data_IF_425693654422
#
_entry.id   IF_425693654422
#
_cell.length_a   1.000
_cell.length_b   1.000
_cell.length_c   1.000
_cell.angle_alpha   90.00
_cell.angle_beta   90.00
_cell.angle_gamma   90.00
#
_symmetry.space_group_name_H-M   'P 1'
#
loop_
_entity.id
_entity.type
_entity.pdbx_description
1 polymer ?
#
# COMPACT_ATOMS: atom_id res chain seq x y z
N UNK A 1 -7.82 14.82 5.74
CA UNK A 1 -7.40 13.13 5.18
C UNK A 1 -8.26 12.58 4.41
N UNK A 2 -7.44 11.89 3.43
CA UNK A 2 -8.43 11.49 2.55
C UNK A 2 -9.03 9.90 3.07
N UNK A 3 -10.42 9.59 2.83
CA UNK A 3 -11.07 7.72 3.38
C UNK A 3 -10.07 6.91 2.82
N UNK A 4 -9.55 5.55 3.63
CA UNK A 4 -9.12 4.99 2.97
C UNK A 4 -9.92 4.24 1.67
N UNK A 5 -9.56 3.57 0.54
CA UNK A 5 -10.10 2.94 -0.52
C UNK A 5 -11.03 1.67 0.06
N UNK A 6 -12.22 1.84 -0.74
CA UNK A 6 -13.12 0.64 -0.25
C UNK A 6 -12.36 -0.64 -1.06
N UNK A 7 -12.29 -1.56 -0.63
CA UNK A 7 -12.17 -3.21 -1.16
C UNK A 7 -13.51 -3.45 -1.71
N UNK A 8 -12.74 -4.14 -2.97
CA UNK A 8 -14.17 -4.44 -4.03
C UNK A 8 -14.01 -6.04 -4.03
N UNK A 9 -12.88 -6.69 -3.75
CA UNK A 9 -12.40 -8.13 -4.06
C UNK A 9 -10.73 -7.81 -3.03
N UNK A 10 -10.73 -9.24 -2.28
CA UNK A 10 -9.33 -9.33 -1.70
C UNK A 10 -9.01 -10.41 -1.67
N UNK A 11 -7.72 -10.81 -2.04
CA UNK A 11 -7.17 -12.37 -1.69
C UNK A 11 -7.54 -12.77 -0.62
N UNK A 12 -7.76 -13.87 0.23
CA UNK A 12 -7.53 -14.66 0.91
C UNK A 12 -5.69 -14.43 1.78
N UNK A 13 -5.61 -14.24 2.84
CA UNK A 13 -3.99 -14.17 3.68
C UNK A 13 -3.31 -14.93 3.68
N UNK A 14 -3.76 -16.68 4.07
CA UNK A 14 -2.91 -17.77 3.68
C UNK A 14 -2.65 -18.02 2.01
N UNK A 15 -3.17 -17.54 0.87
CA UNK A 15 -3.28 -17.37 -0.71
C UNK A 15 -1.85 -16.32 -0.92
N UNK A 16 -2.06 -15.52 -0.06
CA UNK A 16 -0.67 -14.26 -0.47
C UNK A 16 0.02 -14.67 0.07
N UNK A 17 0.25 -15.77 1.36
CA UNK A 17 1.60 -16.25 2.47
C UNK A 17 2.15 -16.91 1.58
N UNK A 18 1.57 -18.15 0.87
CA UNK A 18 1.89 -19.26 0.45
C UNK A 18 2.23 -18.81 -1.34
N UNK A 19 2.37 -17.65 -1.67
CA UNK A 19 2.18 -17.41 -3.39
C UNK A 19 1.31 -18.30 -3.76
N UNK A 20 -0.04 -17.84 -3.51
CA UNK A 20 -0.97 -18.71 -4.56
C UNK A 20 -1.78 -17.73 -5.35
N UNK A 21 -1.78 -16.09 -4.47
CA UNK A 21 -2.62 -15.20 -5.16
C UNK A 21 -2.29 -14.63 -6.13
N UNK A 22 -3.03 -14.10 -7.12
CA UNK A 22 -3.05 -13.59 -8.35
C UNK A 22 -2.16 -14.09 -9.65
N UNK A 23 -2.71 -15.64 -9.38
CA UNK A 23 -2.67 -16.50 -10.78
C UNK A 23 -2.94 -16.09 -12.28
N UNK A 24 -3.84 -15.33 -12.22
CA UNK A 24 -4.12 -14.69 -13.33
C UNK A 24 -3.85 -12.90 -13.53
N UNK A 25 -2.92 -12.71 -12.81
CA UNK A 25 -1.73 -11.18 -13.31
C UNK A 25 -0.53 -12.07 -14.00
N UNK A 26 -0.23 -11.08 -14.92
CA UNK A 26 0.80 -11.25 -15.59
C UNK A 26 2.08 -11.52 -14.69
N UNK A 27 2.84 -12.10 -15.14
CA UNK A 27 4.44 -12.03 -14.23
C UNK A 27 4.75 -10.92 -14.19
N UNK A 28 4.96 -9.67 -15.05
CA UNK A 28 5.26 -8.20 -14.06
C UNK A 28 4.30 -7.82 -13.03
N UNK A 29 3.07 -7.67 -12.99
CA UNK A 29 2.60 -7.21 -11.90
C UNK A 29 2.23 -8.31 -10.80
N UNK A 30 2.70 -9.27 -11.10
CA UNK A 30 2.85 -10.38 -10.11
C UNK A 30 3.99 -10.28 -8.81
N UNK A 31 5.02 -9.22 -9.63
CA UNK A 31 6.03 -9.17 -9.44
C UNK A 31 5.85 -8.01 -8.97
N UNK A 32 5.37 -6.69 -9.22
CA UNK A 32 5.05 -5.89 -8.07
C UNK A 32 4.65 -5.54 -7.43
N UNK A 33 3.12 -6.61 -7.47
CA UNK A 33 2.19 -6.62 -6.28
C UNK A 33 2.45 -7.75 -5.14
N UNK A 34 2.94 -8.77 -5.43
CA UNK A 34 3.46 -9.78 -4.20
C UNK A 34 5.06 -9.69 -4.07
N UNK A 35 5.95 -9.02 -4.88
CA UNK A 35 7.25 -9.07 -4.41
C UNK A 35 7.68 -8.05 -3.25
N UNK A 36 8.79 -8.19 -2.71
CA UNK A 36 9.03 -7.63 -1.74
C UNK A 36 10.52 -6.15 -2.11
N UNK A 37 9.73 -6.13 -3.39
CA UNK A 37 10.77 -5.09 -3.79
C UNK A 37 9.91 -3.59 -3.55
N UNK A 38 10.83 -2.62 -3.37
CA UNK A 38 10.00 -0.91 -3.14
C UNK A 38 9.43 -0.76 -5.05
N UNK A 39 8.71 -0.29 -4.70
CA UNK A 39 8.18 0.34 -5.45
C UNK A 39 8.95 1.60 -5.87
N UNK A 40 9.12 2.03 -5.07
CA UNK A 40 9.85 3.72 -5.31
C UNK A 40 11.22 3.56 -6.42
N UNK A 41 11.91 1.52 -6.06
CA UNK A 41 12.96 1.84 -7.11
C UNK A 41 12.43 1.27 -8.48
N UNK A 42 11.21 0.56 -8.40
CA UNK A 42 10.37 -0.18 -9.20
C UNK A 42 10.06 0.98 -10.52
N UNK A 43 9.48 2.09 -9.81
CA UNK A 43 9.19 3.05 -10.64
C UNK A 43 10.32 3.72 -11.34
N UNK A 44 11.24 4.11 -10.62
CA UNK A 44 12.76 4.83 -11.12
C UNK A 44 12.92 3.90 -12.45
N UNK A 45 13.20 2.68 -12.10
CA UNK A 45 13.62 1.39 -13.28
C UNK A 45 12.41 1.39 -14.28
N UNK A 46 11.20 1.58 -14.45
CA UNK A 46 10.56 1.39 -15.46
C UNK A 46 10.70 3.34 -16.26
N UNK A 47 10.39 3.90 -15.54
CA UNK A 47 10.51 5.22 -16.32
C UNK A 47 11.48 6.32 -16.79
N UNK A 48 12.63 5.54 -15.82
CA UNK A 48 13.85 6.19 -15.80
C UNK A 48 14.05 7.73 -15.13
N UNK A 49 12.57 7.73 -14.14
CA UNK A 49 12.37 9.38 -13.68
C UNK A 49 12.89 8.96 -12.06
N UNK A 50 13.32 10.16 -11.59
CA UNK A 50 13.57 10.23 -10.39
C UNK A 50 11.72 9.73 -9.17
N UNK A 51 11.68 9.04 -8.28
CA UNK A 51 10.31 9.35 -7.86
C UNK A 51 10.61 10.71 -6.90
N UNK A 52 9.57 11.22 -7.12
CA UNK A 52 9.11 12.38 -5.98
C UNK A 52 7.99 12.09 -5.06
N UNK A 53 7.57 12.56 -4.15
CA UNK A 53 6.66 12.54 -2.92
C UNK A 53 5.90 13.86 -3.04
N UNK A 54 4.81 13.73 -2.90
CA UNK A 54 3.27 14.69 -2.75
C UNK A 54 2.66 13.95 -1.71
N UNK A 55 3.08 15.10 -0.58
CA UNK A 55 2.23 14.81 0.57
C UNK A 55 0.77 15.72 1.17
N UNK A 56 -0.23 13.76 1.11
CA UNK A 56 -1.68 14.56 1.12
C UNK A 56 -2.06 14.97 2.39
N UNK A 57 -1.42 14.05 3.63
CA UNK A 57 -1.41 14.10 5.10
C UNK A 57 -1.17 13.54 5.69
N UNK A 58 -0.55 14.02 7.23
CA UNK A 58 0.10 13.15 8.11
C UNK A 58 -0.62 13.84 9.31
N UNK A 59 -0.95 12.70 9.94
CA UNK A 59 -1.82 13.37 11.21
C UNK A 59 -2.35 11.97 12.01
N UNK A 60 -2.88 12.47 13.33
CA UNK A 60 -3.45 11.24 14.34
C UNK A 60 -4.28 10.46 13.98
N UNK A 61 -4.07 9.70 14.33
CA UNK A 61 -4.71 8.07 12.96
C UNK A 61 -5.81 8.06 14.60
N UNK A 62 -7.57 8.06 14.28
CA UNK A 62 -8.29 7.74 15.36
C UNK A 62 -8.39 6.65 16.32
N UNK A 63 -8.43 6.42 17.44
CA UNK A 63 -8.46 5.54 17.66
C UNK A 63 -9.47 4.03 17.08
N UNK A 64 -9.05 2.54 17.45
CA UNK A 64 -10.48 1.80 17.27
C UNK A 64 -11.15 2.31 18.43
N UNK A 65 -12.18 2.73 18.05
CA UNK A 65 -13.66 2.67 19.28
C UNK A 65 -13.85 1.34 18.88
N UNK A 66 -13.45 0.39 20.17
CA UNK A 66 -13.61 -1.23 20.55
C UNK A 66 -15.35 -0.98 19.80
N UNK A 67 -15.25 -1.36 18.78
CA UNK A 67 -16.97 -1.99 18.44
C UNK A 67 -17.38 -2.89 19.47
N UNK A 68 -18.93 -2.20 20.69
CA UNK A 68 -19.38 -2.35 21.54
C UNK A 68 -19.58 -3.78 21.15
N UNK A 69 -18.81 -4.97 21.90
CA UNK A 69 -19.96 -6.59 21.01
C UNK A 69 -21.56 -6.50 21.45
N UNK A 70 -22.37 -7.01 20.34
CA UNK A 70 -23.67 -7.39 20.37
C UNK A 70 -24.40 -6.01 19.27
N UNK A 71 -24.62 -6.64 17.96
CA UNK A 71 -25.03 -6.34 16.94
C UNK A 71 -25.39 -6.72 16.13
N UNK A 72 -26.03 -7.44 15.72
CA UNK A 72 -26.13 -8.27 14.04
C UNK A 72 -26.54 -6.87 13.38
N UNK A 73 -25.07 -6.09 12.40
CA UNK A 73 -25.06 -5.13 11.95
C UNK A 73 -24.33 -5.58 10.82
N UNK A 74 -24.53 -6.48 9.64
CA UNK A 74 -23.39 -6.86 8.65
C UNK A 74 -23.70 -5.33 7.38
N UNK A 75 -22.67 -4.47 8.27
CA UNK A 75 -22.45 -3.25 7.27
C UNK A 75 -21.02 -2.90 7.87
N UNK A 76 -20.80 -2.61 6.68
CA UNK A 76 -19.26 -2.81 6.17
C UNK A 76 -18.23 -1.42 6.16
N UNK A 77 -18.46 -0.93 7.28
CA UNK A 77 -17.45 0.04 7.62
C UNK A 77 -16.52 0.07 8.31
N UNK A 78 -15.99 -1.30 8.85
CA UNK A 78 -14.96 -1.36 9.92
C UNK A 78 -13.76 -1.61 8.94
N UNK A 79 -13.95 -2.18 7.13
CA UNK A 79 -13.02 -2.71 6.55
C UNK A 79 -11.94 -1.69 5.74
N UNK A 80 -12.22 -0.74 6.00
CA UNK A 80 -11.13 0.39 5.38
C UNK A 80 -9.55 0.12 5.71
N UNK A 81 -9.43 -0.11 6.93
CA UNK A 81 -8.06 -0.50 7.41
C UNK A 81 -7.53 -1.61 6.76
N UNK A 82 -6.41 -1.84 6.72
CA UNK A 82 -5.62 -3.47 6.51
C UNK A 82 -5.85 -4.20 8.27
N UNK A 83 -6.29 -5.22 8.77
CA UNK A 83 -6.18 -5.78 10.27
C UNK A 83 -5.26 -5.23 11.19
N UNK A 84 -3.61 -5.79 10.16
CA UNK A 84 -1.97 -5.87 11.03
C UNK A 84 -2.15 -4.46 11.37
N UNK A 85 -3.06 -3.48 11.05
CA UNK A 85 -3.08 -1.94 11.94
C UNK A 85 -3.15 -2.26 13.30
N UNK A 86 -3.66 -3.25 13.81
CA UNK A 86 -4.49 -3.51 15.26
C UNK A 86 -3.02 -3.95 16.06
N UNK A 87 -2.27 -4.33 15.28
CA UNK A 87 -0.91 -5.37 15.80
C UNK A 87 0.47 -3.89 16.19
N UNK A 88 0.06 -2.81 15.90
CA UNK A 88 0.76 -1.76 15.94
C UNK A 88 0.05 -0.90 17.54
N UNK A 89 1.68 -0.37 17.98
CA UNK A 89 1.17 -0.30 19.54
C UNK A 89 0.86 1.71 18.84
N UNK A 90 -0.12 2.20 19.64
CA UNK A 90 -0.41 3.25 20.14
C UNK A 90 0.10 4.13 20.81
N UNK A 91 0.19 5.46 20.45
CA UNK A 91 -0.81 6.76 19.82
C UNK A 91 -0.27 5.98 17.76
N UNK A 92 -1.38 5.79 17.11
CA UNK A 92 -0.94 5.96 15.75
C UNK A 92 -1.22 6.89 15.24
N UNK A 93 -0.21 7.70 14.01
CA UNK A 93 -0.13 8.39 13.15
C UNK A 93 -0.01 7.72 11.48
N UNK A 94 -1.16 8.66 11.04
CA UNK A 94 -1.51 7.72 9.93
C UNK A 94 -0.90 8.76 8.25
N UNK A 95 -0.22 8.44 7.73
CA UNK A 95 0.37 9.45 6.66
C UNK A 95 0.08 8.49 5.08
N UNK A 96 -0.50 9.86 4.50
CA UNK A 96 -1.19 9.86 2.61
C UNK A 96 0.15 10.47 2.20
N UNK A 97 0.22 9.90 0.97
CA UNK A 97 1.36 10.14 -0.31
C UNK A 97 0.49 9.96 -1.87
N UNK A 98 1.20 10.57 -3.09
CA UNK A 98 1.28 9.99 -4.05
C UNK A 98 2.42 9.92 -4.21
N UNK A 99 2.70 8.74 -4.85
CA UNK A 99 4.20 8.74 -5.66
C UNK A 99 4.19 9.17 -7.03
N UNK A 100 4.93 9.84 -7.50
CA UNK A 100 5.09 10.62 -8.84
C UNK A 100 6.33 10.21 -9.23
N UNK A 101 6.12 10.08 -11.25
CA UNK A 101 7.22 10.04 -11.66
C UNK A 101 7.17 11.17 -13.19
N UNK A 102 7.75 12.40 -12.55
CA UNK A 102 7.86 13.47 -13.02
C UNK A 102 6.12 14.17 -13.54
N UNK A 103 5.29 14.16 -14.16
CA UNK A 103 3.71 14.36 -14.23
C UNK A 103 3.19 13.58 -14.03
N UNK A 104 2.89 12.38 -13.60
CA UNK A 104 2.17 11.20 -13.66
C UNK A 104 2.44 10.83 -12.20
N UNK A 105 1.54 10.47 -11.61
CA UNK A 105 1.08 9.92 -10.07
C UNK A 105 0.80 8.14 -10.62
N UNK A 106 2.11 7.35 -9.90
CA UNK A 106 1.81 6.10 -10.25
C UNK A 106 1.33 5.01 -9.25
N UNK A 107 1.29 5.91 -7.93
CA UNK A 107 1.16 4.74 -6.66
C UNK A 107 0.59 6.34 -6.09
N UNK A 108 -0.74 5.93 -5.29
CA UNK A 108 -0.85 6.03 -3.76
C UNK A 108 -0.33 5.31 -2.53
N UNK A 109 -0.21 5.90 -1.59
CA UNK A 109 0.27 5.22 -0.39
C UNK A 109 -0.15 5.88 1.25
N UNK A 110 -1.08 5.28 2.02
CA UNK A 110 -0.60 5.40 3.23
C UNK A 110 -0.32 4.12 4.07
N UNK A 111 0.48 5.16 5.51
CA UNK A 111 0.93 3.59 5.98
C UNK A 111 0.59 4.84 7.62
N UNK A 112 0.61 3.70 8.09
CA UNK A 112 0.36 3.48 9.91
C UNK A 112 1.47 3.21 10.91
N UNK A 113 2.13 4.03 11.87
CA UNK A 113 2.89 3.64 12.84
C UNK A 113 2.56 3.94 13.97
N UNK A 114 3.39 4.03 14.89
CA UNK A 114 3.37 4.41 16.22
C UNK A 114 3.96 5.88 16.23
N UNK A 115 3.83 6.94 16.47
CA UNK A 115 3.67 8.18 16.50
C UNK A 115 5.26 8.45 16.92
N UNK A 116 5.87 7.77 18.24
CA UNK A 116 7.53 8.21 18.16
C UNK A 116 7.89 7.41 17.10
N UNK A 117 7.98 6.18 17.09
CA UNK A 117 7.92 5.35 15.71
C UNK A 117 8.30 6.46 14.35
N UNK A 118 7.46 6.68 14.08
CA UNK A 118 6.96 7.92 12.99
C UNK A 118 7.91 9.16 13.08
N UNK A 119 8.09 9.66 14.12
CA UNK A 119 8.84 11.06 14.53
C UNK A 119 10.60 10.43 14.19
N UNK A 120 11.32 9.51 14.86
CA UNK A 120 12.09 9.16 14.49
C UNK A 120 12.35 8.69 12.84
N UNK A 121 11.37 7.83 12.40
CA UNK A 121 11.60 7.51 10.96
C UNK A 121 11.14 8.24 10.14
N UNK A 122 10.72 9.54 10.45
CA UNK A 122 9.79 10.39 8.76
C UNK A 122 9.98 11.79 9.30
N UNK A 123 11.07 11.90 9.97
CA UNK A 123 11.57 13.32 9.81
C UNK A 123 11.32 14.53 8.76
N UNK A 124 12.00 13.54 7.86
CA UNK A 124 11.76 14.58 5.84
C UNK A 124 10.48 13.61 5.87
N UNK A 125 9.13 14.58 6.09
CA UNK A 125 7.77 13.50 5.27
C UNK A 125 7.79 14.00 3.97
N UNK A 126 8.60 14.96 3.13
CA UNK A 126 9.21 14.50 1.87
C UNK A 126 9.71 13.45 1.28
N UNK A 127 10.24 12.14 1.83
CA UNK A 127 11.26 11.35 1.52
C UNK A 127 10.05 9.96 1.31
N UNK A 128 10.78 9.09 0.78
CA UNK A 128 9.74 7.65 0.67
C UNK A 128 10.36 6.85 1.45
N UNK A 129 9.63 6.17 2.22
CA UNK A 129 9.74 5.58 3.34
C UNK A 129 10.99 4.65 3.46
N UNK A 130 11.19 4.17 2.15
CA UNK A 130 12.62 3.48 1.81
C UNK A 130 13.90 3.82 2.31
N UNK A 131 13.87 5.08 1.70
CA UNK A 131 14.67 6.18 1.99
C UNK A 131 15.25 6.15 3.02
N UNK A 132 14.46 6.45 4.16
CA UNK A 132 14.00 6.58 5.57
C UNK A 132 14.66 5.56 6.25
N UNK A 133 13.91 4.80 5.88
CA UNK A 133 14.33 3.77 6.66
C UNK A 133 15.63 2.61 6.86
N UNK A 134 16.37 2.40 4.97
CA UNK A 134 17.32 2.26 4.96
C UNK A 134 18.47 3.09 5.01
N UNK A 135 18.79 4.52 4.91
CA UNK A 135 19.38 5.33 5.78
C UNK A 135 20.11 4.80 6.54
N UNK A 136 20.42 4.20 7.54
CA UNK A 136 21.46 3.43 8.25
C UNK A 136 21.77 1.76 8.13
N UNK A 137 21.30 1.22 6.87
CA UNK A 137 21.41 0.13 6.05
C UNK A 137 21.18 -0.93 7.63
N UNK A 138 19.31 -0.42 8.63
CA UNK A 138 19.38 -1.81 9.10
C UNK A 138 18.86 -2.64 8.78
N UNK A 139 18.89 -3.58 9.06
CA UNK A 139 17.94 -4.91 8.82
C UNK A 139 16.34 -4.70 8.85
N UNK A 140 15.48 -5.17 8.04
CA UNK A 140 14.30 -4.61 7.69
C UNK A 140 13.72 -6.03 7.12
N UNK A 141 13.01 -6.61 7.60
CA UNK A 141 12.26 -7.23 6.98
C UNK A 141 10.84 -7.25 6.71
N UNK A 142 9.92 -7.34 5.47
CA UNK A 142 9.00 -7.16 5.13
C UNK A 142 8.11 -8.32 4.81
N UNK A 143 6.96 -8.71 5.42
CA UNK A 143 6.07 -9.60 4.70
C UNK A 143 4.73 -8.72 3.70
N UNK A 144 4.12 -9.24 2.43
CA UNK A 144 3.16 -8.82 1.79
C UNK A 144 2.01 -9.49 2.50
N UNK A 145 1.11 -8.86 3.39
CA UNK A 145 0.18 -9.57 3.67
C UNK A 145 -1.12 -9.43 3.18
N UNK A 146 -1.02 -8.76 2.08
CA UNK A 146 -2.78 -8.51 1.53
C UNK A 146 -2.14 -7.73 -0.05
N UNK A 147 -3.00 -8.39 -1.22
CA UNK A 147 -3.88 -8.54 -2.35
C UNK A 147 -5.20 -7.63 -3.11
N UNK A 148 -5.40 -7.02 -3.55
CA UNK A 148 -6.87 -6.73 -3.24
C UNK A 148 -7.23 -5.34 -4.80
N UNK A 149 -8.62 -5.34 -5.13
CA UNK A 149 -8.99 -4.10 -5.90
C UNK A 149 -9.72 -3.44 -5.19
N UNK A 150 -9.43 -2.19 -5.38
CA UNK A 150 -10.06 -1.45 -4.53
C UNK A 150 -10.65 -0.23 -5.62
N UNK A 151 -11.88 0.85 -4.95
CA UNK A 151 -12.18 1.74 -5.59
C UNK A 151 -11.80 3.13 -4.73
N UNK A 152 -11.66 4.23 -5.32
CA UNK A 152 -12.27 5.44 -4.25
C UNK A 152 -12.31 6.64 -5.90
N UNK A 153 -13.30 7.69 -5.63
CA UNK A 153 -13.54 8.51 -6.70
C UNK A 153 -12.60 9.27 -6.95
N UNK A 154 -11.69 9.86 -5.56
CA UNK A 154 -10.54 10.81 -5.66
C UNK A 154 -9.27 9.97 -6.06
N UNK A 155 -9.00 8.29 -6.13
CA UNK A 155 -8.43 7.63 -6.86
C UNK A 155 -8.00 7.57 -8.28
N UNK A 156 -9.71 7.84 -8.93
CA UNK A 156 -9.86 7.56 -10.53
C UNK A 156 -9.69 9.52 -10.78
N UNK A 157 -9.60 10.37 -9.93
CA UNK A 157 -9.13 11.62 -9.58
C UNK A 157 -7.67 11.82 -10.24
N UNK A 158 -7.18 11.32 -8.85
CA UNK A 158 -6.05 11.36 -8.79
C UNK A 158 -4.83 10.82 -9.77
N UNK A 159 -4.95 9.57 -10.21
CA UNK A 159 -4.63 9.09 -11.37
C UNK A 159 -4.97 9.49 -13.06
N UNK A 160 -5.84 10.28 -12.40
CA UNK A 160 -6.95 10.55 -14.11
C UNK A 160 -7.17 9.35 -14.75
N UNK A 161 -8.08 8.22 -14.49
CA UNK A 161 -7.93 7.43 -14.89
C UNK A 161 -9.25 6.39 -14.21
N UNK A 162 -10.03 5.96 -14.57
CA UNK A 162 -11.03 4.78 -14.04
C UNK A 162 -10.59 3.74 -13.53
N UNK A 163 -10.85 3.48 -12.25
CA UNK A 163 -10.37 2.21 -11.60
C UNK A 163 -11.42 0.60 -12.35
N UNK A 164 -11.69 -0.13 -11.37
CA UNK A 164 -10.35 -0.61 -10.27
C UNK A 164 -9.63 -0.52 -10.04
N UNK A 165 -8.87 -0.20 -8.85
CA UNK A 165 -7.31 -0.38 -8.49
C UNK A 165 -6.73 -1.58 -8.42
N UNK A 166 -5.50 -2.33 -8.44
CA UNK A 166 -5.11 -3.19 -8.15
C UNK A 166 -4.26 -2.25 -6.60
N UNK A 167 -4.30 -3.01 -5.51
CA UNK A 167 -3.61 -2.72 -3.62
C UNK A 167 -2.87 -4.26 -3.93
N UNK A 168 -1.71 -3.51 -3.10
CA UNK A 168 -1.40 -4.47 -1.80
C UNK A 168 -1.23 -3.78 -0.51
N UNK A 169 -1.13 -4.63 0.58
CA UNK A 169 -0.37 -4.05 1.91
C UNK A 169 0.21 -5.15 2.29
N UNK A 170 1.31 -4.41 3.10
CA UNK A 170 2.44 -5.36 4.23
C UNK A 170 2.85 -4.84 5.25
N UNK A 171 3.75 -5.80 6.16
CA UNK A 171 4.31 -4.89 7.16
C UNK A 171 5.67 -4.86 7.24
N UNK A 172 6.54 -4.02 7.73
CA UNK A 172 7.85 -3.76 7.97
C UNK A 172 7.97 -4.01 9.10
N UNK A 173 9.07 -4.92 9.44
CA UNK A 173 9.57 -5.13 10.79
C UNK A 173 10.67 -5.12 11.37
N UNK A 174 10.83 -4.84 12.46
CA UNK A 174 12.49 -4.48 12.85
C UNK A 174 12.80 -5.02 14.22
N UNK A 175 14.03 -5.91 14.30
CA UNK A 175 14.21 -6.56 15.71
C UNK A 175 12.90 -7.34 16.45
N UNK A 176 12.10 -7.84 15.34
CA UNK A 176 10.96 -9.20 15.50
C UNK A 176 9.49 -8.13 16.16
N UNK A 177 9.96 -6.68 15.71
CA UNK A 177 8.48 -6.12 15.48
C UNK A 177 7.63 -5.30 14.78
N UNK A 178 6.60 -5.24 14.98
CA UNK A 178 6.24 -4.59 13.62
C UNK A 178 6.56 -3.07 13.56
N UNK A 179 6.95 -2.14 12.72
CA UNK A 179 6.97 -1.14 12.49
C UNK A 179 5.98 -0.07 11.91
N UNK A 180 5.54 -0.51 11.11
CA UNK A 180 4.58 -0.10 10.48
C UNK A 180 4.07 -1.26 9.26
N UNK A 181 2.89 -0.58 8.97
CA UNK A 181 1.69 -1.23 7.79
C UNK A 181 1.11 -0.44 6.88
N UNK A 182 1.72 -0.76 5.61
CA UNK A 182 1.40 -0.01 4.38
C UNK A 182 0.72 -0.05 3.65
N UNK A 183 -0.40 0.58 3.13
CA UNK A 183 -1.14 0.20 2.26
C UNK A 183 -0.17 0.87 0.32
N UNK A 184 -0.28 0.01 -0.64
CA UNK A 184 -0.37 1.25 -1.82
C UNK A 184 -1.43 0.31 -2.72
N UNK A 185 -1.82 1.53 -3.73
CA UNK A 185 -2.81 0.59 -4.39
C UNK A 185 -2.00 1.95 -5.98
N UNK A 186 -1.79 1.09 -7.10
CA UNK A 186 -0.52 0.97 -8.12
C UNK A 186 -2.09 2.28 -9.43
N UNK A 187 -1.45 2.85 -10.17
CA UNK A 187 -2.19 3.57 -11.49
C UNK A 187 -2.06 2.51 -12.55
N UNK A 188 -3.46 2.44 -13.05
CA UNK A 188 -3.57 1.60 -14.46
C UNK A 188 -2.08 2.50 -15.49
N UNK A 189 -2.24 3.76 -15.37
CA UNK A 189 -0.72 3.82 -16.24
C UNK A 189 0.34 3.10 -16.34
N UNK A 190 0.87 2.41 -15.28
CA UNK A 190 2.07 1.46 -15.05
C UNK A 190 1.70 0.33 -16.39
N UNK A 191 0.74 0.11 -16.78
CA UNK A 191 0.37 -0.84 -17.68
C UNK A 191 1.47 -0.57 -19.01
N UNK A 192 1.58 0.62 -19.01
CA UNK A 192 2.48 1.18 -20.29
C UNK A 192 3.96 0.44 -20.34
N UNK A 193 4.39 -0.13 -19.18
CA UNK A 193 5.76 -0.73 -18.69
C UNK A 193 5.45 -2.53 -18.68
N UNK A 194 4.49 -2.10 -17.57
CA UNK A 194 4.37 -3.87 -17.24
C UNK A 194 3.69 -4.71 -18.33
N UNK A 195 2.88 -4.15 -19.16
CA UNK A 195 1.69 -4.84 -20.15
C UNK A 195 0.97 -4.60 -19.36
N UNK A 196 -0.53 -5.53 -20.21
CA UNK A 196 -1.73 -5.30 -19.47
C UNK A 196 -1.60 -6.68 -18.15
N UNK A 197 -2.50 -5.89 -17.30
CA UNK A 197 -2.12 -6.15 -15.75
C UNK A 197 -3.08 -8.39 -15.81
N UNK A 198 -4.11 -8.72 -16.55
CA UNK A 198 -4.59 -10.05 -16.54
C UNK A 198 -3.53 -10.63 -17.71
N UNK A 199 -3.18 -11.63 -17.17
CA UNK A 199 -2.60 -12.87 -18.63
C UNK A 199 -4.06 -12.98 -19.32
N UNK A 200 -3.80 -12.83 -20.58
CA UNK A 200 -4.83 -13.36 -21.89
C UNK A 200 -5.03 -14.53 -21.97
N UNK A 201 -5.73 -15.61 -22.07
CA UNK A 201 -5.61 -16.80 -21.68
C UNK A 201 -4.84 -17.08 -23.42
N UNK A 202 -3.26 -18.07 -23.34
CA UNK A 202 -3.31 -18.19 -24.37
C UNK A 202 -3.71 -19.38 -24.59
N UNK A 203 -4.54 -19.22 -26.33
CA UNK A 203 -5.08 -20.31 -26.82
C UNK A 203 -3.56 -20.92 -27.26
N UNK A 204 -3.62 -22.16 -26.48
CA UNK A 204 -3.12 -23.30 -27.04
C UNK A 204 -3.23 -24.03 -27.82
#
# INVERSE_FOLDING_TARGET
>A
MLPSPTPLWQAPFSDVLEARAGQHLSGAWRLLLLGDGSPTRHFQLLTGDPVSIELIAMAPEPALEASTEGGDRADGANRERPPEVAELAGPLLRRQVWLRCGERRLAWAESWWNRDAAEHHLRDRSQPIWKSLTSRRAELFREVDGLALVTAPWLSEGFGQEGPFWSRHYRFFRGGRELTVIREVFSPALERWLGPTATLPHDD
#
